data_IF_193478459212
#
_entry.id   IF_193478459212
#
_cell.length_a   1.000
_cell.length_b   1.000
_cell.length_c   1.000
_cell.angle_alpha   90.00
_cell.angle_beta   90.00
_cell.angle_gamma   90.00
#
_symmetry.space_group_name_H-M   'P 1'
#
loop_
_entity.id
_entity.type
_entity.pdbx_description
1 polymer ?
#
# COMPACT_ATOMS: atom_id res chain seq x y z
N UNK A 1 1.74 21.75 11.15
CA UNK A 1 2.35 21.20 11.95
C UNK A 1 2.75 19.58 12.01
N UNK A 2 3.95 19.49 12.42
CA UNK A 2 4.22 17.69 12.79
C UNK A 2 3.93 17.55 14.25
N UNK A 3 2.90 16.57 14.17
CA UNK A 3 2.71 15.51 15.58
C UNK A 3 3.88 14.96 16.33
N UNK A 4 3.56 14.65 17.34
CA UNK A 4 4.90 13.84 18.22
C UNK A 4 4.28 12.51 17.61
N UNK A 5 5.37 11.71 17.84
CA UNK A 5 5.52 10.37 17.32
C UNK A 5 4.42 9.91 17.63
N UNK A 6 4.23 8.82 16.86
CA UNK A 6 2.43 8.12 17.47
C UNK A 6 2.64 7.27 18.46
N UNK A 7 2.70 7.23 19.52
CA UNK A 7 2.11 6.45 20.21
C UNK A 7 0.69 5.53 20.31
N UNK A 8 0.34 4.54 20.59
CA UNK A 8 -1.25 3.99 20.69
C UNK A 8 -1.38 4.69 22.14
N UNK A 9 -2.87 5.84 21.88
CA UNK A 9 -3.46 6.19 23.20
C UNK A 9 -3.49 5.53 24.10
N UNK A 10 -4.09 5.55 25.00
CA UNK A 10 -4.37 4.51 26.01
C UNK A 10 -5.97 4.44 25.82
N UNK A 11 -6.30 2.76 25.49
CA UNK A 11 -7.25 2.72 25.32
C UNK A 11 -8.41 1.80 26.41
N UNK A 12 -9.17 1.75 26.62
CA UNK A 12 -10.48 0.69 27.35
C UNK A 12 -10.42 -0.65 26.81
N UNK A 13 -10.22 -0.72 25.88
CA UNK A 13 -10.27 -1.71 24.80
C UNK A 13 -8.74 -2.06 24.66
N UNK A 14 -7.57 -1.88 25.30
CA UNK A 14 -5.75 -2.48 24.66
C UNK A 14 -6.12 -4.15 24.29
N UNK A 15 -6.49 -4.32 25.20
CA UNK A 15 -6.54 -5.56 26.19
C UNK A 15 -7.62 -6.78 24.96
N UNK A 16 -7.89 -6.33 23.54
CA UNK A 16 -8.45 -7.05 22.67
C UNK A 16 -7.11 -7.22 22.05
N UNK A 17 -5.88 -6.50 21.44
CA UNK A 17 -5.02 -6.97 21.13
C UNK A 17 -4.57 -7.87 21.18
N UNK A 18 -4.09 -7.93 22.89
CA UNK A 18 -3.39 -9.18 23.17
C UNK A 18 -3.59 -10.51 23.33
N UNK A 19 -5.61 -10.47 22.93
CA UNK A 19 -6.22 -11.53 23.47
C UNK A 19 -6.74 -11.86 21.44
N UNK A 20 -6.51 -11.27 20.52
CA UNK A 20 -7.19 -11.28 19.40
C UNK A 20 -6.16 -11.36 18.16
N UNK A 21 -4.95 -11.13 18.35
CA UNK A 21 -3.96 -10.93 17.72
C UNK A 21 -2.73 -11.77 18.43
N UNK A 22 -2.25 -13.06 17.52
CA UNK A 22 -1.15 -13.98 17.86
C UNK A 22 0.05 -13.37 18.42
N UNK A 23 0.83 -13.85 19.10
CA UNK A 23 2.20 -13.20 19.16
C UNK A 23 3.33 -12.93 18.15
N UNK A 24 2.58 -14.55 17.34
CA UNK A 24 3.85 -14.57 16.14
C UNK A 24 3.40 -14.08 14.92
N UNK A 25 1.81 -13.59 15.15
CA UNK A 25 1.56 -12.69 13.39
C UNK A 25 2.40 -11.59 12.73
N UNK A 26 2.82 -11.66 11.86
CA UNK A 26 3.61 -11.22 10.76
C UNK A 26 3.68 -9.54 10.95
N UNK A 27 2.70 -8.86 10.86
CA UNK A 27 2.57 -7.30 11.28
C UNK A 27 2.63 -6.92 12.73
N UNK A 28 2.28 -7.90 13.66
CA UNK A 28 2.71 -7.90 14.97
C UNK A 28 4.26 -7.67 15.23
N UNK A 29 4.83 -8.90 14.96
CA UNK A 29 6.31 -9.06 14.71
C UNK A 29 7.16 -7.68 13.99
N UNK A 30 6.51 -7.47 12.44
CA UNK A 30 7.02 -6.42 11.71
C UNK A 30 6.85 -5.02 12.87
N UNK A 31 6.12 -4.86 13.77
CA UNK A 31 5.43 -3.56 14.54
C UNK A 31 6.86 -3.70 15.45
N UNK A 32 6.63 -4.79 16.33
CA UNK A 32 7.64 -4.57 17.63
C UNK A 32 9.42 -4.52 17.75
N UNK A 33 9.38 -5.20 16.24
CA UNK A 33 10.99 -5.63 15.72
C UNK A 33 11.28 -4.21 14.62
N UNK A 34 10.82 -3.69 14.03
CA UNK A 34 11.44 -2.01 13.62
C UNK A 34 10.99 -1.11 13.57
N UNK A 35 11.59 -0.50 13.89
CA UNK A 35 11.76 1.27 14.77
C UNK A 35 11.60 1.72 13.37
N UNK A 36 10.18 2.45 13.19
CA UNK A 36 10.01 3.29 12.64
C UNK A 36 10.18 5.02 12.16
N UNK A 37 10.87 5.09 13.56
CA UNK A 37 11.15 6.44 14.08
C UNK A 37 12.00 7.36 13.03
N UNK A 38 12.79 6.92 12.41
CA UNK A 38 13.48 7.27 11.70
C UNK A 38 12.82 7.77 10.30
N UNK A 39 11.60 7.57 10.08
CA UNK A 39 10.95 8.20 8.89
C UNK A 39 10.34 9.71 9.57
N UNK A 40 10.21 10.26 10.42
CA UNK A 40 10.33 11.73 11.07
C UNK A 40 11.71 11.93 10.53
N UNK A 41 12.87 11.77 10.99
CA UNK A 41 13.87 12.48 10.86
C UNK A 41 14.01 12.66 8.90
N UNK A 42 13.77 11.15 8.32
CA UNK A 42 13.51 11.39 6.69
C UNK A 42 12.71 12.73 6.28
N UNK A 43 11.38 12.33 6.23
CA UNK A 43 10.55 13.26 6.22
C UNK A 43 10.38 14.55 6.82
N UNK A 44 11.44 15.38 7.99
CA UNK A 44 11.15 16.73 8.35
C UNK A 44 11.52 17.64 7.68
N UNK A 45 12.24 18.05 6.54
CA UNK A 45 12.46 19.08 5.68
C UNK A 45 11.09 19.71 4.76
N UNK A 46 9.79 18.33 4.90
CA UNK A 46 8.80 18.51 4.21
C UNK A 46 7.40 19.08 5.18
N UNK A 47 7.34 18.84 6.67
CA UNK A 47 7.46 19.01 7.34
C UNK A 47 7.46 20.93 8.04
N UNK A 48 6.02 21.41 8.07
CA UNK A 48 6.18 22.77 8.92
C UNK A 48 6.05 22.26 10.37
N UNK A 49 6.98 23.14 11.52
CA UNK A 49 7.01 22.21 12.55
C UNK A 49 6.20 23.36 13.52
N UNK A 50 5.67 24.78 13.08
CA UNK A 50 5.04 25.71 13.71
C UNK A 50 3.51 26.33 13.32
N UNK A 51 3.66 25.98 11.94
CA UNK A 51 2.28 26.73 11.81
C UNK A 51 1.22 25.71 10.81
N UNK A 52 -0.11 25.99 10.66
CA UNK A 52 -1.23 25.15 10.45
C UNK A 52 -1.99 24.32 10.83
N UNK A 53 -2.79 23.25 10.19
CA UNK A 53 -3.64 22.16 11.08
C UNK A 53 -2.65 21.11 11.12
N UNK A 54 -3.09 20.30 12.03
CA UNK A 54 -2.04 18.94 12.70
C UNK A 54 -2.17 18.35 11.50
N UNK A 55 -0.84 17.75 10.76
CA UNK A 55 -1.36 16.32 9.97
C UNK A 55 -1.05 15.33 10.38
N UNK A 56 -1.22 14.30 9.96
CA UNK A 56 -1.33 12.67 10.34
C UNK A 56 0.18 12.44 10.39
N UNK A 57 0.62 11.91 11.45
CA UNK A 57 1.79 11.54 11.77
C UNK A 57 3.00 11.00 10.37
N UNK A 58 4.30 11.40 10.11
CA UNK A 58 4.33 11.18 8.75
C UNK A 58 4.88 9.31 8.84
N UNK A 59 5.66 8.55 10.36
CA UNK A 59 5.60 7.28 10.44
C UNK A 59 4.23 6.30 10.24
N UNK A 60 3.23 7.09 10.65
CA UNK A 60 1.68 6.83 10.40
C UNK A 60 1.45 6.38 8.60
N UNK A 61 1.69 7.53 8.21
CA UNK A 61 1.18 7.50 6.85
C UNK A 61 1.94 6.06 6.31
N UNK A 62 2.95 6.30 6.23
CA UNK A 62 4.38 5.43 6.07
C UNK A 62 3.97 3.83 6.56
N UNK A 63 3.39 3.56 7.05
CA UNK A 63 3.21 2.12 7.73
C UNK A 63 1.89 1.96 6.93
N UNK A 64 0.58 2.97 6.80
CA UNK A 64 -0.16 2.91 5.82
C UNK A 64 -0.04 2.34 3.97
N UNK A 65 1.32 2.98 3.89
CA UNK A 65 1.80 2.21 2.50
C UNK A 65 2.33 1.63 2.45
N UNK A 66 3.35 1.17 3.68
CA UNK A 66 3.68 -0.45 3.68
C UNK A 66 2.61 -1.37 3.81
N UNK A 67 1.51 -1.16 4.67
CA UNK A 67 0.08 -1.85 4.38
C UNK A 67 -0.35 -2.16 2.63
N UNK A 68 -0.57 -1.18 2.15
CA UNK A 68 -0.45 -0.86 0.54
C UNK A 68 0.26 -1.90 0.20
N UNK A 69 1.39 -1.86 -0.11
CA UNK A 69 2.48 -2.84 -0.26
C UNK A 69 2.50 -3.98 -0.29
N UNK A 70 2.11 -4.54 0.84
CA UNK A 70 2.45 -5.86 1.69
C UNK A 70 0.87 -6.60 0.92
N UNK A 71 -0.13 -5.67 1.42
CA UNK A 71 -1.33 -6.40 1.16
C UNK A 71 -2.25 -6.11 -0.23
N UNK A 72 -1.68 -5.69 -1.33
CA UNK A 72 -1.72 -5.56 -2.47
C UNK A 72 -2.90 -4.53 -2.45
N UNK A 73 -3.53 -4.55 -1.98
CA UNK A 73 -4.48 -2.96 -1.95
C UNK A 73 -4.75 -1.72 -2.61
N UNK A 74 -6.16 -1.41 -2.90
CA UNK A 74 -6.05 -0.14 -3.14
C UNK A 74 -6.07 0.93 -1.52
N UNK A 75 -6.00 2.25 -1.93
CA UNK A 75 -6.22 2.88 -0.30
C UNK A 75 -7.57 3.18 -0.12
N UNK A 76 -8.38 2.71 -0.88
CA UNK A 76 -9.93 2.72 -0.60
C UNK A 76 -10.03 1.48 0.12
N UNK A 77 -9.29 0.28 -0.27
CA UNK A 77 -9.80 -1.00 0.59
C UNK A 77 -9.10 -1.42 1.77
N UNK A 78 -7.44 -0.06 1.08
CA UNK A 78 -6.62 -0.07 2.95
C UNK A 78 -7.64 0.45 4.13
N UNK A 79 -7.68 1.51 4.02
CA UNK A 79 -8.45 2.27 4.82
C UNK A 79 -9.94 1.15 5.20
N UNK A 80 -11.11 0.88 4.41
CA UNK A 80 -11.88 -0.14 4.88
C UNK A 80 -11.31 -1.05 5.55
N UNK A 81 -10.28 -1.74 5.33
CA UNK A 81 -9.86 -2.91 5.90
C UNK A 81 -9.09 -2.30 7.24
N UNK A 82 -8.56 -1.66 7.22
CA UNK A 82 -7.91 -0.98 8.70
C UNK A 82 -9.04 -0.33 9.59
N UNK A 83 -10.34 -0.20 9.08
CA UNK A 83 -11.50 -0.16 10.00
C UNK A 83 -11.89 -1.16 10.77
N UNK A 84 -11.71 -2.51 10.43
CA UNK A 84 -11.96 -3.61 10.75
C UNK A 84 -11.58 -4.50 11.52
N UNK A 85 -9.61 -4.56 10.72
CA UNK A 85 -8.97 -5.43 10.90
C UNK A 85 -8.32 -5.00 12.12
N UNK A 86 -8.17 -5.26 13.30
CA UNK A 86 -7.46 -5.37 14.61
C UNK A 86 -5.54 -5.28 14.43
N UNK A 87 -5.70 -6.21 13.98
CA UNK A 87 -3.75 -6.20 13.56
C UNK A 87 -3.41 -5.20 12.51
N UNK A 88 -4.13 -4.56 11.66
CA UNK A 88 -3.57 -3.43 11.04
C UNK A 88 -3.52 -2.28 11.83
N UNK A 89 -4.53 -1.93 12.95
CA UNK A 89 -4.99 -1.19 13.80
C UNK A 89 -3.82 -0.93 14.43
N UNK A 90 -3.27 -2.18 14.88
CA UNK A 90 -1.89 -2.31 15.97
C UNK A 90 -0.91 -1.86 15.42
N UNK A 91 -0.80 -2.35 14.30
CA UNK A 91 0.24 -1.96 13.01
C UNK A 91 0.76 -0.29 13.17
N UNK A 92 -0.26 0.55 12.85
CA UNK A 92 -0.52 1.84 12.69
C UNK A 92 -0.71 2.26 14.06
N UNK A 93 -0.33 2.32 15.40
CA UNK A 93 -0.36 2.41 16.24
C UNK A 93 -2.21 3.54 16.70
N UNK A 94 -2.91 2.82 16.60
CA UNK A 94 -4.50 2.70 16.39
C UNK A 94 -5.12 2.49 17.82
N UNK A 95 -5.92 3.20 18.49
CA UNK A 95 -6.66 2.18 19.67
C UNK A 95 -7.68 1.83 18.76
N UNK A 96 -8.32 0.30 19.53
CA UNK A 96 -9.58 -0.19 18.46
C UNK A 96 -10.38 0.21 18.24
N UNK A 97 -10.83 1.43 18.92
CA UNK A 97 -12.27 2.13 18.78
C UNK A 97 -11.69 3.39 18.10
N UNK A 98 -10.56 3.65 17.93
CA UNK A 98 -9.99 5.06 16.77
C UNK A 98 -10.70 4.89 15.42
N UNK A 99 -10.98 5.97 14.59
CA UNK A 99 -10.91 5.98 13.05
C UNK A 99 -9.80 6.09 12.76
N UNK A 100 -10.24 5.61 11.08
CA UNK A 100 -8.72 5.61 10.33
C UNK A 100 -8.81 6.85 9.12
N UNK A 101 -7.15 6.98 8.66
CA UNK A 101 -7.47 8.50 8.12
C UNK A 101 -7.98 8.27 6.53
N UNK A 102 -8.62 9.29 6.10
CA UNK A 102 -9.59 9.25 4.83
C UNK A 102 -8.78 9.28 3.65
N UNK A 103 -8.57 8.39 2.70
CA UNK A 103 -7.85 7.65 1.72
C UNK A 103 -7.06 8.83 0.69
N UNK A 104 -7.73 10.06 0.33
CA UNK A 104 -7.63 10.51 0.05
C UNK A 104 -6.39 11.30 0.62
N UNK A 105 -5.85 11.19 1.80
CA UNK A 105 -4.69 11.66 2.69
C UNK A 105 -3.26 11.00 2.03
N UNK A 106 -3.25 9.76 1.49
CA UNK A 106 -2.51 8.66 1.26
C UNK A 106 -1.69 9.37 -0.26
N UNK A 107 -3.15 10.07 -0.92
CA UNK A 107 -2.90 10.44 -2.66
C UNK A 107 -1.70 11.60 -2.07
N UNK A 108 -2.39 12.39 -1.20
CA UNK A 108 -1.82 13.90 -0.90
C UNK A 108 -0.44 13.48 -0.10
N UNK A 109 -0.51 12.37 0.49
CA UNK A 109 1.03 12.44 1.01
C UNK A 109 2.42 12.20 0.30
N UNK A 110 1.74 10.82 -0.61
CA UNK A 110 2.58 11.08 -1.90
C UNK A 110 3.75 11.49 -2.72
N UNK A 111 2.18 12.44 -3.22
CA UNK A 111 2.53 13.31 -4.40
C UNK A 111 3.38 15.11 -3.56
N UNK A 112 3.42 15.30 -2.36
CA UNK A 112 3.43 15.98 -1.78
C UNK A 112 4.96 15.71 -1.08
N UNK A 113 5.71 14.47 -0.38
CA UNK A 113 6.40 14.23 0.56
C UNK A 113 7.18 13.09 0.52
N UNK A 114 6.77 12.59 -0.90
CA UNK A 114 7.81 11.54 -1.35
C UNK A 114 8.47 11.44 -2.83
N UNK A 115 8.46 12.59 -3.24
CA UNK A 115 9.06 13.10 -4.57
C UNK A 115 10.11 12.99 -4.65
N UNK A 116 10.91 12.42 -3.65
CA UNK A 116 12.56 12.73 -3.55
C UNK A 116 13.15 11.28 -3.78
N UNK A 117 13.94 11.27 -5.01
CA UNK A 117 14.31 9.76 -5.79
C UNK A 117 15.36 9.33 -4.40
N UNK A 118 16.15 10.49 -3.51
CA UNK A 118 17.01 9.89 -2.92
C UNK A 118 16.35 9.07 -1.52
N UNK A 119 14.99 9.30 -1.56
CA UNK A 119 14.02 8.61 -0.17
C UNK A 119 14.55 7.19 -0.51
N UNK A 120 13.97 6.54 -1.47
CA UNK A 120 14.24 5.27 -1.23
C UNK A 120 15.64 4.17 -1.04
N UNK A 121 16.46 4.95 -1.35
CA UNK A 121 18.25 4.63 -0.91
C UNK A 121 18.36 4.69 0.41
N UNK A 122 17.87 6.01 1.32
CA UNK A 122 17.71 6.00 2.62
C UNK A 122 16.64 5.01 3.54
N UNK A 123 15.43 4.62 2.54
CA UNK A 123 14.98 3.63 3.03
C UNK A 123 16.00 1.97 3.04
N UNK A 124 16.43 1.94 2.03
CA UNK A 124 17.25 0.85 1.92
C UNK A 124 18.13 0.78 2.90
N UNK A 125 19.30 1.69 2.39
CA UNK A 125 20.06 1.46 4.02
C UNK A 125 19.75 2.01 5.39
N UNK A 126 18.47 2.20 5.79
CA UNK A 126 18.26 1.84 7.39
C UNK A 126 17.80 0.71 7.31
N UNK A 127 16.90 0.12 6.23
CA UNK A 127 16.66 -1.36 6.97
C UNK A 127 17.78 -2.62 6.78
N UNK A 128 19.13 -2.16 6.45
CA UNK A 128 20.09 -3.05 5.89
C UNK A 128 20.43 -2.81 7.22
N UNK A 129 20.82 -1.10 8.11
CA UNK A 129 21.50 -1.28 8.74
C UNK A 129 21.13 -2.38 10.54
N UNK A 130 19.36 -1.79 10.42
CA UNK A 130 18.68 -2.30 11.13
C UNK A 130 18.80 -4.07 11.29
N UNK A 131 19.15 -4.55 9.85
CA UNK A 131 19.23 -6.18 9.81
C UNK A 131 20.82 -6.65 10.26
N UNK A 132 21.58 -5.72 9.86
CA UNK A 132 22.90 -5.69 10.03
C UNK A 132 23.23 -5.76 11.71
N UNK A 133 22.18 -4.70 12.56
CA UNK A 133 21.98 -4.67 13.85
C UNK A 133 21.39 -5.79 14.68
N UNK A 134 20.56 -6.58 14.23
CA UNK A 134 19.58 -8.01 14.69
C UNK A 134 20.49 -9.12 14.28
N UNK A 135 21.82 -8.79 13.95
CA UNK A 135 22.66 -10.29 13.33
C UNK A 135 21.95 -11.26 12.17
N UNK A 136 20.68 -10.28 11.35
CA UNK A 136 20.69 -11.38 10.11
C UNK A 136 21.21 -11.25 9.12
N UNK A 137 22.18 -10.19 8.70
CA UNK A 137 23.18 -10.15 8.15
C UNK A 137 24.84 -10.17 8.18
N UNK A 138 25.21 -11.14 8.16
CA UNK A 138 26.51 -11.59 8.19
C UNK A 138 27.38 -11.17 6.83
N UNK A 139 28.22 -9.89 7.02
CA UNK A 139 28.91 -9.37 6.51
C UNK A 139 30.25 -10.10 5.57
N UNK A 140 29.99 -11.10 5.36
CA UNK A 140 31.31 -12.23 4.53
C UNK A 140 31.31 -13.07 3.27
N UNK A 141 29.59 -13.39 2.82
CA UNK A 141 29.12 -13.86 2.05
C UNK A 141 28.75 -13.18 0.90
N UNK A 142 29.82 -12.93 -0.29
CA UNK A 142 30.01 -12.63 -1.51
C UNK A 142 29.96 -14.10 -2.28
N UNK A 143 28.20 -13.99 -2.82
CA UNK A 143 28.09 -14.84 -4.06
C UNK A 143 28.27 -14.61 -5.35
N UNK A 144 29.19 -14.67 -5.85
CA UNK A 144 29.75 -14.63 -7.43
C UNK A 144 28.94 -15.84 -8.31
N UNK A 145 28.00 -15.62 -8.90
CA UNK A 145 27.82 -16.58 -9.88
C UNK A 145 27.72 -15.52 -11.39
N UNK A 146 27.84 -16.08 -12.71
CA UNK A 146 28.04 -15.52 -13.61
C UNK A 146 26.56 -15.10 -14.11
N UNK A 147 25.47 -15.88 -13.81
CA UNK A 147 24.16 -15.07 -14.24
C UNK A 147 23.81 -13.77 -13.31
N UNK A 148 23.37 -13.33 -14.50
CA UNK A 148 22.40 -11.95 -14.68
C UNK A 148 21.14 -12.50 -13.59
N UNK A 149 21.64 -12.02 -12.05
CA UNK A 149 20.11 -12.30 -10.92
C UNK A 149 20.06 -11.24 -11.19
N UNK A 150 18.33 -10.61 -11.83
CA UNK A 150 17.33 -10.02 -11.69
C UNK A 150 17.14 -10.01 -10.24
N UNK A 151 16.93 -8.94 -9.64
CA UNK A 151 16.28 -8.78 -8.06
C UNK A 151 14.48 -9.24 -8.65
N UNK A 152 14.07 -9.94 -7.77
CA UNK A 152 12.55 -9.96 -7.48
C UNK A 152 11.77 -8.65 -7.50
N UNK A 153 12.39 -7.36 -7.02
CA UNK A 153 11.59 -6.42 -6.94
C UNK A 153 12.39 -5.60 -7.76
N UNK A 154 12.00 -5.79 -9.28
CA UNK A 154 12.08 -4.84 -10.31
C UNK A 154 11.08 -4.16 -10.92
N UNK A 155 10.85 -2.81 -10.40
CA UNK A 155 10.05 -1.66 -10.70
C UNK A 155 9.16 -2.15 -12.29
N UNK A 156 8.26 -2.29 -12.72
CA UNK A 156 7.61 -2.62 -13.58
C UNK A 156 7.13 -1.20 -14.30
N UNK A 157 7.05 -1.39 -15.87
CA UNK A 157 6.96 0.24 -16.44
C UNK A 157 5.84 0.37 -16.32
N UNK A 158 5.41 1.51 -15.95
CA UNK A 158 3.50 2.08 -15.71
C UNK A 158 2.92 1.13 -16.52
N UNK A 159 2.77 1.21 -17.62
CA UNK A 159 1.96 0.67 -18.63
C UNK A 159 2.18 -0.88 -18.99
N UNK A 160 2.38 -1.71 -18.29
CA UNK A 160 2.61 -2.80 -18.08
C UNK A 160 1.61 -3.05 -17.00
N UNK A 161 1.93 -2.21 -16.01
CA UNK A 161 1.07 -2.52 -14.49
C UNK A 161 -0.57 -2.02 -14.53
N UNK A 162 -0.70 -1.12 -15.70
CA UNK A 162 -1.91 -0.96 -16.08
C UNK A 162 -2.56 -1.84 -16.89
N UNK A 163 -1.62 -2.66 -17.79
CA UNK A 163 -2.10 -3.25 -18.69
C UNK A 163 -2.83 -5.17 -17.81
N UNK A 164 -1.53 -4.94 -16.57
CA UNK A 164 -2.30 -6.49 -15.82
C UNK A 164 -3.03 -6.12 -15.36
N UNK A 165 -3.53 -4.74 -14.32
CA UNK A 165 -4.39 -4.73 -13.30
C UNK A 165 -6.07 -5.15 -14.26
N UNK A 166 -5.76 -4.30 -15.32
CA UNK A 166 -7.36 -3.98 -16.45
C UNK A 166 -7.75 -5.42 -16.77
N UNK A 167 -6.61 -6.27 -17.53
CA UNK A 167 -6.73 -8.01 -17.59
C UNK A 167 -6.78 -8.70 -16.89
N UNK A 168 -6.55 -8.70 -15.50
CA UNK A 168 -6.95 -9.07 -13.69
C UNK A 168 -8.47 -8.95 -13.89
N UNK A 169 -8.67 -7.53 -14.05
CA UNK A 169 -10.54 -7.36 -13.99
C UNK A 169 -11.13 -8.43 -15.03
N UNK A 170 -10.30 -8.04 -16.00
CA UNK A 170 -11.56 -8.84 -17.22
C UNK A 170 -11.32 -10.21 -16.69
N UNK A 171 -10.02 -10.88 -16.37
CA UNK A 171 -10.47 -11.91 -16.06
C UNK A 171 -10.96 -12.55 -14.89
N UNK A 172 -11.05 -11.93 -13.93
CA UNK A 172 -12.20 -12.19 -12.69
C UNK A 172 -13.58 -12.49 -13.34
N UNK A 173 -13.96 -11.30 -13.93
CA UNK A 173 -15.54 -11.28 -14.76
C UNK A 173 -15.50 -12.65 -15.63
N UNK A 174 -14.58 -12.85 -16.38
CA UNK A 174 -14.91 -14.00 -17.44
C UNK A 174 -14.76 -15.32 -15.90
N UNK A 175 -14.26 -15.62 -15.34
CA UNK A 175 -14.38 -16.44 -13.93
C UNK A 175 -16.12 -16.43 -13.72
N UNK A 176 -16.75 -15.19 -13.38
CA UNK A 176 -17.86 -15.23 -12.72
C UNK A 176 -19.15 -15.74 -13.85
N UNK A 177 -18.86 -14.87 -14.90
CA UNK A 177 -20.18 -15.07 -16.10
C UNK A 177 -19.73 -15.12 -17.34
N UNK A 178 -20.48 -16.04 -17.98
CA UNK A 178 -19.61 -16.57 -19.59
C UNK A 178 -20.28 -15.24 -20.64
N UNK A 179 -21.24 -14.56 -20.05
CA UNK A 179 -21.67 -13.27 -20.10
C UNK A 179 -20.88 -12.27 -20.82
N UNK A 180 -19.80 -12.06 -19.64
CA UNK A 180 -18.82 -10.91 -20.06
C UNK A 180 -17.98 -10.93 -21.14
N UNK A 181 -17.60 -11.88 -21.98
CA UNK A 181 -17.00 -12.04 -23.03
C UNK A 181 -17.09 -11.00 -23.85
N UNK A 182 -16.94 -10.20 -25.08
CA UNK A 182 -17.45 -9.49 -25.70
C UNK A 182 -18.17 -8.23 -25.24
N UNK A 183 -18.50 -7.83 -23.89
CA UNK A 183 -18.85 -6.69 -23.64
C UNK A 183 -17.76 -5.43 -23.27
N UNK A 184 -16.48 -5.88 -23.21
CA UNK A 184 -15.32 -5.05 -22.77
C UNK A 184 -14.44 -4.08 -24.21
N UNK A 185 -13.91 -3.35 -24.06
CA UNK A 185 -13.21 -2.37 -24.84
C UNK A 185 -12.08 -3.27 -25.52
N UNK A 186 -11.77 -2.67 -26.87
CA UNK A 186 -10.89 -3.37 -27.39
C UNK A 186 -9.29 -3.28 -26.93
N UNK A 187 -8.74 -4.23 -26.94
CA UNK A 187 -7.09 -3.80 -25.61
C UNK A 187 -6.00 -2.98 -27.30
N UNK A 188 -5.62 -1.45 -26.55
CA UNK A 188 -5.03 -0.52 -27.37
C UNK A 188 -3.16 -0.76 -27.52
N UNK A 189 -3.13 -0.08 -27.86
CA UNK A 189 -0.85 -0.55 -28.34
C UNK A 189 -0.41 0.05 -27.05
N UNK A 190 0.23 -0.44 -27.09
CA UNK A 190 1.14 -0.55 -25.32
C UNK A 190 2.48 0.67 -25.09
N UNK A 191 1.96 1.53 -26.64
CA UNK A 191 3.48 2.61 -26.82
C UNK A 191 2.67 4.04 -25.53
N UNK A 192 1.59 4.43 -25.53
CA UNK A 192 1.02 5.03 -25.19
C UNK A 192 0.19 5.46 -24.33
N UNK A 193 0.68 6.09 -22.76
CA UNK A 193 0.21 6.09 -21.34
C UNK A 193 -1.23 5.98 -21.60
N UNK A 194 -1.74 7.22 -21.77
CA UNK A 194 -2.76 8.16 -21.65
C UNK A 194 -4.19 6.92 -22.13
N UNK A 195 -3.98 6.50 -23.37
CA UNK A 195 -4.96 5.51 -23.57
C UNK A 195 -4.39 4.21 -23.42
N UNK A 196 -3.62 3.72 -22.46
CA UNK A 196 -3.56 3.32 -21.57
C UNK A 196 -4.65 3.20 -20.05
N UNK A 197 -4.24 4.34 -19.97
CA UNK A 197 -5.29 5.06 -19.00
C UNK A 197 -6.64 4.89 -19.27
N UNK A 198 -6.87 5.62 -20.07
CA UNK A 198 -8.67 5.61 -20.54
C UNK A 198 -9.15 4.33 -21.04
N UNK A 199 -8.02 2.80 -22.11
CA UNK A 199 -8.68 2.10 -21.83
C UNK A 199 -8.84 1.53 -20.64
N UNK A 200 -8.08 1.01 -19.77
CA UNK A 200 -8.39 0.73 -18.23
C UNK A 200 -9.43 0.96 -16.96
N UNK A 201 -9.95 2.28 -17.62
CA UNK A 201 -10.82 3.06 -16.96
C UNK A 201 -12.42 2.48 -18.08
N UNK A 202 -12.28 3.22 -18.94
CA UNK A 202 -13.16 2.34 -19.31
C UNK A 202 -13.44 0.92 -19.25
N UNK A 203 -12.74 0.02 -19.08
CA UNK A 203 -12.55 -1.28 -18.90
C UNK A 203 -13.36 -1.36 -17.17
N UNK A 204 -12.67 -0.44 -15.99
CA UNK A 204 -13.78 -0.53 -15.15
C UNK A 204 -15.56 0.18 -15.03
N UNK A 205 -15.56 0.84 -16.01
CA UNK A 205 -16.83 1.19 -16.44
C UNK A 205 -18.14 0.46 -16.68
N UNK A 206 -17.10 -0.11 -17.70
CA UNK A 206 -17.94 -1.25 -18.71
C UNK A 206 -18.39 -2.74 -17.45
N UNK A 207 -17.76 -2.83 -16.43
CA UNK A 207 -18.33 -3.72 -15.16
C UNK A 207 -19.37 -3.01 -14.52
N UNK A 208 -19.38 -1.58 -13.95
CA UNK A 208 -20.47 -0.98 -13.29
C UNK A 208 -21.35 -0.87 -13.75
N UNK A 209 -21.50 -0.64 -15.30
CA UNK A 209 -22.19 0.10 -16.40
C UNK A 209 -23.08 -1.02 -17.22
N UNK A 210 -22.58 -1.88 -17.31
CA UNK A 210 -23.30 -3.41 -18.04
C UNK A 210 -23.04 -4.59 -17.28
N UNK A 211 -22.51 -4.96 -16.06
CA UNK A 211 -22.56 -5.90 -14.84
C UNK A 211 -22.30 -5.16 -13.56
N UNK A 212 -23.79 -4.59 -13.33
CA UNK A 212 -23.95 -4.30 -11.98
C UNK A 212 -23.94 -5.05 -10.70
N UNK A 213 -23.81 -6.53 -11.01
CA UNK A 213 -24.26 -7.64 -10.77
C UNK A 213 -23.01 -8.25 -10.07
N UNK A 214 -21.78 -8.02 -10.64
CA UNK A 214 -20.41 -8.62 -10.77
C UNK A 214 -20.33 -7.47 -9.37
N UNK A 215 -20.25 -6.12 -9.34
CA UNK A 215 -20.01 -5.59 -8.20
C UNK A 215 -20.20 -5.55 -6.56
N UNK A 216 -21.51 -6.53 -6.51
CA UNK A 216 -21.41 -7.16 -5.27
C UNK A 216 -20.38 -7.83 -5.03
N UNK A 217 -19.45 -8.57 -5.61
CA UNK A 217 -18.35 -9.47 -5.07
C UNK A 217 -17.25 -8.93 -4.58
N UNK A 218 -16.52 -8.58 -3.43
CA UNK A 218 -15.35 -8.40 -2.95
C UNK A 218 -14.06 -8.58 -4.14
N UNK A 219 -14.07 -9.26 -4.06
CA UNK A 219 -12.82 -9.70 -5.08
C UNK A 219 -12.74 -9.22 -6.45
N UNK A 220 -14.16 -8.73 -6.92
CA UNK A 220 -14.51 -8.06 -8.08
C UNK A 220 -14.10 -6.40 -8.22
N UNK A 221 -14.86 -5.79 -6.74
CA UNK A 221 -14.93 -4.54 -6.49
C UNK A 221 -13.44 -4.23 -6.22
N UNK A 222 -12.63 -5.01 -5.50
CA UNK A 222 -11.26 -4.63 -5.44
C UNK A 222 -10.13 -4.33 -6.39
N UNK A 223 -10.34 -5.61 -7.21
CA UNK A 223 -9.48 -5.41 -8.85
C UNK A 223 -10.07 -4.51 -9.04
N UNK A 224 -12.01 -3.63 -9.26
CA UNK A 224 -11.96 -2.36 -10.42
C UNK A 224 -11.49 -1.09 -9.34
N UNK A 225 -11.37 -1.25 -8.01
CA UNK A 225 -10.63 -0.32 -7.49
C UNK A 225 -9.22 0.22 -7.29
N UNK A 226 -8.49 -0.80 -8.19
CA UNK A 226 -6.90 -0.71 -8.16
C UNK A 226 -6.85 -0.58 -9.10
N UNK A 227 -7.55 -1.01 -10.58
CA UNK A 227 -7.72 0.08 -11.99
C UNK A 227 -7.99 1.65 -11.50
N UNK A 228 -8.96 2.11 -11.08
CA UNK A 228 -9.39 3.12 -10.42
C UNK A 228 -7.78 4.13 -10.13
N UNK A 229 -7.02 3.48 -9.38
CA UNK A 229 -5.64 4.35 -8.72
C UNK A 229 -4.47 5.00 -9.61
N UNK A 230 -4.54 4.66 -10.48
CA UNK A 230 -4.00 5.34 -11.91
C UNK A 230 -3.99 6.45 -12.14
#
# INVERSE_FOLDING_TARGET
MMPDLPNMPPSPYAALYDLLIPADDELRLIHDLVPFDFITELLEDTYCHDNGRMAVHPVRMFKYLFLKAHSNLSDVDLVRRAKTDLAYKYFLDLAPEDDVINPSSLTKFRRQRMDDDELLDKLIGHTVEVAKGMGLLKGRTLIVDATHSRARYGQKPIGKAIIEEAKGLRHACYKETKNAKGRFPEKVDESDIDQLLSYALAVAETVESKMPELMAREHIRDRMNRVREF
#
